data_IF_495983466578
#
_entry.id   IF_495983466578
#
_cell.length_a   1.000
_cell.length_b   1.000
_cell.length_c   1.000
_cell.angle_alpha   90.00
_cell.angle_beta   90.00
_cell.angle_gamma   90.00
#
_symmetry.space_group_name_H-M   'P 1'
#
loop_
_entity.id
_entity.type
_entity.pdbx_description
1 polymer ?
#
# COMPACT_ATOMS: atom_id res chain seq x y z
N UNK A 1 16.94 18.53 7.09
CA UNK A 1 15.59 17.71 6.33
C UNK A 1 15.28 17.21 7.11
N UNK A 2 13.84 17.37 7.42
CA UNK A 2 13.79 16.10 8.45
C UNK A 2 13.07 15.15 7.94
N UNK A 3 13.66 13.89 8.19
CA UNK A 3 13.56 12.23 8.04
C UNK A 3 11.69 12.61 7.97
N UNK A 4 11.15 12.01 6.69
CA UNK A 4 9.95 11.62 6.76
C UNK A 4 9.62 10.37 7.93
N UNK A 5 8.65 10.29 8.49
CA UNK A 5 8.53 8.91 9.32
C UNK A 5 8.06 7.56 9.06
N UNK A 6 8.91 6.33 9.34
CA UNK A 6 9.07 5.06 8.25
C UNK A 6 8.32 4.13 9.26
N UNK A 7 7.45 3.66 8.55
CA UNK A 7 6.76 1.90 9.47
C UNK A 7 7.10 0.44 8.56
N UNK A 8 6.82 -0.36 9.69
CA UNK A 8 7.53 -1.84 8.91
C UNK A 8 5.87 -1.84 8.38
N UNK A 9 5.61 -3.30 7.43
CA UNK A 9 4.77 -3.78 7.08
C UNK A 9 4.80 -5.05 6.45
N UNK A 10 3.86 -5.92 6.44
CA UNK A 10 3.88 -7.15 5.44
C UNK A 10 3.22 -7.15 4.31
N UNK A 11 3.62 -6.89 3.12
CA UNK A 11 2.91 -7.08 2.06
C UNK A 11 2.78 -7.95 1.32
N UNK A 12 1.73 -8.31 0.27
CA UNK A 12 1.37 -9.57 -0.17
C UNK A 12 0.95 -8.85 -1.40
N UNK A 13 0.95 -8.93 -3.08
CA UNK A 13 0.75 -8.60 -4.38
C UNK A 13 -0.10 -9.73 -4.41
N UNK A 14 -0.98 -9.13 -4.74
CA UNK A 14 -1.85 -10.08 -6.11
C UNK A 14 -1.95 -10.79 -7.18
N UNK A 15 -2.42 -12.03 -7.37
CA UNK A 15 -1.72 -13.27 -8.57
C UNK A 15 -2.49 -11.75 -9.39
N UNK A 16 -1.68 -11.94 -10.86
CA UNK A 16 -2.71 -11.29 -12.09
C UNK A 16 -3.59 -11.62 -12.17
N UNK A 17 -4.32 -12.71 -12.07
CA UNK A 17 -5.56 -13.26 -12.45
C UNK A 17 -6.68 -12.71 -11.09
N UNK A 18 -6.24 -12.85 -10.03
CA UNK A 18 -7.19 -11.99 -9.02
C UNK A 18 -7.16 -10.02 -9.71
N UNK A 19 -6.52 -9.79 -10.53
CA UNK A 19 -6.32 -8.51 -10.78
C UNK A 19 -5.19 -7.73 -10.06
N UNK A 20 -4.11 -8.41 -9.84
CA UNK A 20 -3.02 -7.92 -9.19
C UNK A 20 -2.01 -7.31 -10.76
N UNK A 21 -1.14 -6.95 -10.54
CA UNK A 21 0.00 -6.64 -11.70
C UNK A 21 0.32 -7.44 -12.54
N UNK A 22 0.60 -7.37 -13.95
CA UNK A 22 0.65 -8.42 -14.73
C UNK A 22 2.43 -7.96 -14.81
N UNK A 23 3.17 -7.13 -14.46
CA UNK A 23 4.67 -7.45 -14.21
C UNK A 23 4.87 -7.15 -12.72
N UNK A 24 5.96 -7.53 -12.48
CA UNK A 24 6.49 -7.51 -10.72
C UNK A 24 6.96 -6.14 -10.25
N UNK A 25 6.54 -5.72 -9.16
CA UNK A 25 7.03 -5.13 -8.08
C UNK A 25 8.27 -5.40 -7.86
N UNK A 26 9.01 -4.19 -7.77
CA UNK A 26 10.39 -4.34 -6.87
C UNK A 26 10.17 -3.57 -5.54
N UNK A 27 11.02 -3.94 -4.60
CA UNK A 27 11.11 -2.84 -3.77
C UNK A 27 12.02 -1.98 -3.61
N UNK A 28 11.86 -0.93 -3.99
CA UNK A 28 12.44 0.26 -4.00
C UNK A 28 11.57 1.46 -3.69
N UNK A 29 12.59 2.94 -3.46
CA UNK A 29 11.94 3.85 -3.18
C UNK A 29 11.29 4.66 -4.04
N UNK A 30 11.46 4.36 -5.43
CA UNK A 30 11.06 4.37 -6.89
C UNK A 30 9.64 4.11 -6.72
N UNK A 31 9.17 3.47 -6.31
CA UNK A 31 7.88 2.44 -6.60
C UNK A 31 7.19 3.32 -4.62
N UNK A 32 5.92 3.82 -5.35
CA UNK A 32 5.00 5.41 -4.54
C UNK A 32 3.65 4.85 -5.19
N UNK A 33 3.16 3.69 -4.29
CA UNK A 33 1.90 3.32 -4.02
C UNK A 33 1.35 4.65 -3.03
N UNK A 34 -0.22 4.13 -3.16
CA UNK A 34 -1.00 4.43 -1.84
C UNK A 34 -1.28 3.07 -1.15
N UNK A 35 -1.64 4.01 0.28
CA UNK A 35 -2.69 2.40 0.90
C UNK A 35 -4.04 3.13 1.54
N UNK A 36 -4.43 2.18 1.32
CA UNK A 36 -5.73 2.92 1.90
C UNK A 36 -6.67 1.46 3.34
N UNK A 37 -6.47 2.03 4.41
CA UNK A 37 -6.26 1.37 5.38
C UNK A 37 -8.11 0.66 5.56
N UNK A 38 -8.27 -1.05 6.04
CA UNK A 38 -9.55 -1.86 5.85
C UNK A 38 -9.62 -2.48 5.37
N UNK A 39 -10.09 -3.43 5.25
CA UNK A 39 -10.28 -4.75 5.17
C UNK A 39 -9.28 -5.12 3.64
N UNK A 40 -8.77 -6.14 4.20
CA UNK A 40 -7.35 -6.42 3.34
C UNK A 40 -8.43 -7.24 2.37
N UNK A 41 -9.24 -8.25 2.61
CA UNK A 41 -9.96 -8.86 1.82
C UNK A 41 -10.81 -8.14 0.33
N UNK A 42 -10.45 -6.61 0.25
CA UNK A 42 -11.46 -5.70 -0.27
C UNK A 42 -10.82 -5.82 -1.76
N UNK A 43 -11.59 -6.47 -3.04
CA UNK A 43 -10.88 -5.95 -4.32
C UNK A 43 -11.36 -5.19 -5.40
N UNK A 44 -11.99 -4.44 -4.79
CA UNK A 44 -12.80 -3.71 -5.67
C UNK A 44 -12.71 -2.07 -5.04
N UNK A 45 -12.30 -0.95 -5.31
CA UNK A 45 -12.44 0.63 -4.51
C UNK A 45 -13.67 0.68 -4.34
N UNK A 46 -13.82 1.65 -3.13
CA UNK A 46 -15.45 1.74 -2.80
C UNK A 46 -15.90 3.23 -3.61
N UNK A 47 -16.43 3.68 -4.02
CA UNK A 47 -17.34 4.38 -4.97
C UNK A 47 -18.91 4.76 -4.58
N UNK A 48 -18.85 5.95 -4.19
CA UNK A 48 -20.63 6.60 -4.60
C UNK A 48 -21.27 6.45 -5.97
N UNK A 49 -22.50 6.58 -5.63
CA UNK A 49 -23.14 6.79 -7.06
C UNK A 49 -22.97 7.61 -8.07
N UNK A 50 -21.85 8.32 -8.28
CA UNK A 50 -21.56 9.64 -9.33
C UNK A 50 -20.22 8.79 -9.32
N UNK A 51 -19.88 7.75 -9.07
CA UNK A 51 -18.47 7.01 -9.15
C UNK A 51 -16.89 7.73 -8.96
N UNK A 52 -17.93 8.22 -7.14
CA UNK A 52 -16.81 9.13 -6.39
C UNK A 52 -15.53 8.36 -5.85
N UNK A 53 -14.68 8.27 -5.73
CA UNK A 53 -14.06 7.21 -4.47
C UNK A 53 -14.42 8.05 -2.93
N UNK A 54 -14.66 6.80 -2.26
CA UNK A 54 -14.84 6.97 -0.87
C UNK A 54 -13.97 7.35 0.34
N UNK A 55 -13.01 6.28 -0.59
CA UNK A 55 -11.79 6.15 0.51
C UNK A 55 -10.51 6.69 0.30
N UNK A 56 -9.90 6.74 1.97
CA UNK A 56 -8.65 7.56 2.04
C UNK A 56 -7.19 6.92 1.11
N UNK A 57 -7.00 7.62 0.67
CA UNK A 57 -5.85 7.38 0.00
C UNK A 57 -4.27 7.64 0.74
N UNK A 58 -3.43 7.11 1.29
CA UNK A 58 -2.44 7.47 1.52
C UNK A 58 -0.79 7.04 0.67
N UNK A 59 -0.50 8.03 0.61
CA UNK A 59 0.56 8.07 -0.33
C UNK A 59 1.55 6.99 0.74
N UNK A 60 2.24 6.47 -0.11
CA UNK A 60 4.11 5.72 0.66
C UNK A 60 4.68 5.56 -0.78
N UNK A 61 6.52 5.66 -0.19
CA UNK A 61 7.24 5.27 -0.97
C UNK A 61 7.65 3.59 -0.15
N UNK A 62 7.86 2.54 -0.76
CA UNK A 62 8.09 1.33 -0.31
C UNK A 62 9.93 1.34 -0.54
N UNK A 63 10.43 0.56 0.68
CA UNK A 63 12.18 0.67 0.63
C UNK A 63 12.06 -0.84 0.22
N UNK A 64 13.52 -0.74 -0.26
CA UNK A 64 14.12 -2.08 -0.39
C UNK A 64 15.08 -2.36 -1.19
N UNK A 65 16.04 -3.05 -1.33
CA UNK A 65 17.05 -2.99 -2.16
C UNK A 65 17.35 -3.19 -3.52
N UNK A 66 15.85 -3.40 -4.40
CA UNK A 66 15.54 -3.87 -5.63
C UNK A 66 15.45 -5.68 -5.58
N UNK A 67 14.54 -6.14 -4.40
CA UNK A 67 14.42 -7.35 -4.96
C UNK A 67 12.84 -7.38 -5.12
N UNK A 68 12.52 -8.48 -6.08
CA UNK A 68 11.27 -8.72 -6.52
C UNK A 68 10.16 -9.17 -5.40
N UNK A 69 8.57 -8.16 -5.85
CA UNK A 69 8.17 -8.56 -4.30
C UNK A 69 6.65 -9.95 -5.22
N UNK A 70 7.30 -10.98 -5.27
CA UNK A 70 6.73 -12.20 -5.56
C UNK A 70 5.13 -12.21 -5.71
N UNK A 71 4.54 -11.80 -6.12
CA UNK A 71 3.20 -12.22 -6.13
C UNK A 71 2.50 -13.28 -5.19
N UNK A 72 1.69 -13.36 -4.32
CA UNK A 72 0.83 -14.39 -3.53
C UNK A 72 1.82 -14.16 -2.22
N UNK A 73 2.94 -14.32 -2.17
CA UNK A 73 3.86 -14.22 -1.37
C UNK A 73 3.97 -12.98 -0.18
N UNK A 74 3.87 -13.06 1.18
CA UNK A 74 4.02 -12.08 2.16
C UNK A 74 5.66 -11.79 2.12
N UNK A 75 5.85 -9.73 1.72
CA UNK A 75 6.79 -9.62 2.21
C UNK A 75 7.27 -8.98 3.05
N UNK A 76 8.19 -8.40 4.00
CA UNK A 76 8.40 -8.00 4.52
C UNK A 76 9.19 -6.21 4.23
N UNK A 77 8.79 -5.32 4.01
CA UNK A 77 8.80 -4.06 3.89
C UNK A 77 8.48 -2.78 4.90
N UNK A 78 9.43 -1.49 4.09
CA UNK A 78 9.48 -0.77 5.25
C UNK A 78 8.60 0.72 4.14
N UNK A 79 7.41 1.34 4.79
CA UNK A 79 6.60 2.55 3.91
C UNK A 79 7.50 3.55 4.76
N UNK A 80 8.07 4.88 3.89
CA UNK A 80 7.71 5.97 4.24
C UNK A 80 6.51 7.10 4.50
N UNK A 81 6.39 7.52 4.78
CA UNK A 81 4.67 8.47 5.04
C UNK A 81 4.94 9.52 4.37
N UNK A 82 5.13 9.61 3.39
CA UNK A 82 5.42 10.31 2.38
C UNK A 82 4.72 12.13 2.11
N UNK A 83 3.70 12.20 3.06
CA UNK A 83 3.04 13.43 3.18
C UNK A 83 2.63 13.74 4.67
N UNK A 84 3.35 12.87 5.46
CA UNK A 84 3.45 13.21 6.87
C UNK A 84 3.20 15.04 6.89
N UNK A 85 2.76 14.71 7.99
CA UNK A 85 1.99 16.85 8.26
C UNK A 85 1.31 17.23 7.31
N UNK A 86 0.73 16.86 6.49
CA UNK A 86 0.13 17.41 5.52
C UNK A 86 -1.57 16.30 5.11
N UNK A 87 -1.29 14.56 5.44
CA UNK A 87 -2.00 14.09 5.45
C UNK A 87 -2.26 13.76 6.85
N UNK A 88 -3.43 13.21 7.02
CA UNK A 88 -3.56 11.99 8.59
C UNK A 88 -3.03 10.60 8.43
N UNK A 89 -2.02 10.46 8.71
CA UNK A 89 -1.63 9.20 8.87
C UNK A 89 -1.76 8.22 10.19
N UNK A 90 -2.99 9.07 11.13
CA UNK A 90 -3.08 8.66 12.51
C UNK A 90 -3.38 7.19 12.42
N UNK A 91 -3.90 6.55 11.69
CA UNK A 91 -4.41 5.21 11.62
C UNK A 91 -3.00 4.21 11.28
N UNK A 92 -2.11 4.76 10.52
CA UNK A 92 -1.14 3.73 10.13
C UNK A 92 -0.42 3.04 11.81
N UNK A 93 -0.84 1.96 12.11
CA UNK A 93 -0.15 1.64 13.26
C UNK A 93 -0.15 0.37 13.17
N UNK A 94 0.91 0.03 13.95
CA UNK A 94 0.57 -1.70 13.83
C UNK A 94 -0.38 -2.13 14.56
N UNK A 95 -0.68 -3.69 14.04
CA UNK A 95 -1.81 -4.13 13.52
C UNK A 95 -3.30 -3.38 12.24
N UNK A 96 -2.78 -1.81 11.72
CA UNK A 96 -3.84 -2.19 11.21
C UNK A 96 -3.58 -2.50 9.52
N UNK A 97 -4.60 -3.08 9.30
CA UNK A 97 -4.62 -3.83 7.85
C UNK A 97 -4.68 -2.64 6.98
N UNK A 98 -4.49 -2.78 5.68
CA UNK A 98 -4.34 -2.23 4.26
C UNK A 98 -4.65 -2.51 2.92
N UNK A 99 -5.13 -2.30 2.10
CA UNK A 99 -5.25 -2.49 0.77
C UNK A 99 -4.53 -1.87 0.05
N UNK A 100 -3.15 -2.48 -0.90
CA UNK A 100 -2.28 -1.42 -1.72
C UNK A 100 -2.74 -1.27 -3.59
N UNK A 101 -2.46 0.27 -3.44
CA UNK A 101 -3.36 0.39 -4.91
C UNK A 101 -2.41 1.22 -5.55
N UNK A 102 -2.63 1.21 -7.14
CA UNK A 102 -2.36 1.79 -7.98
C UNK A 102 -3.30 2.48 -8.94
N UNK A 103 -3.52 3.76 -8.76
CA UNK A 103 -4.75 4.36 -8.94
C UNK A 103 -5.88 3.69 -8.67
N UNK A 104 -6.92 3.86 -9.05
CA UNK A 104 -7.87 2.72 -8.20
C UNK A 104 -7.96 1.31 -8.42
N UNK A 105 -7.02 0.89 -8.79
CA UNK A 105 -6.62 -0.45 -9.00
C UNK A 105 -6.42 -1.69 -7.38
N UNK A 106 -6.72 -2.49 -6.99
CA UNK A 106 -6.52 -2.81 -5.80
C UNK A 106 -4.75 -3.89 -6.51
N UNK A 107 -4.32 -3.45 -6.26
CA UNK A 107 -2.40 -4.52 -6.19
C UNK A 107 -2.08 -5.33 -5.27
N UNK A 108 -2.30 -5.29 -4.44
CA UNK A 108 -1.98 -5.76 -3.09
C UNK A 108 -2.91 -5.72 -1.43
N UNK A 109 -2.11 -6.50 -0.76
CA UNK A 109 -2.76 -6.17 0.93
C UNK A 109 -1.95 -6.19 1.79
N UNK A 110 -1.86 -6.05 2.74
CA UNK A 110 -0.63 -5.97 4.17
C UNK A 110 -1.16 -5.10 5.50
N UNK A 111 -0.28 -5.84 6.14
CA UNK A 111 -0.42 -4.87 7.59
C UNK A 111 0.36 -4.24 8.08
N UNK A 112 0.40 -3.45 9.06
CA UNK A 112 1.57 -2.62 9.68
C UNK A 112 1.96 -3.48 10.91
N UNK A 113 3.17 -3.84 10.59
CA UNK A 113 4.16 -4.14 11.71
C UNK A 113 4.66 -3.58 13.08
N UNK A 114 4.95 -2.20 12.75
CA UNK A 114 5.94 -1.55 13.53
C UNK A 114 6.49 -0.15 13.29
#
# INVERSE_FOLDING_TARGET
>A
MCSKPLVEATVTFLQPEEGGRSHPAFASADYRPHIVLGDAKQRVALVDEHNQILEHYLGVAMHGDGEELTPGVPHKVRLTLMYDGNVDYSGVQPGACFTLREGARIVGYGMVTG
#
